data_IF_008718470372
#
_entry.id   IF_008718470372
#
_cell.length_a   1.000
_cell.length_b   1.000
_cell.length_c   1.000
_cell.angle_alpha   90.00
_cell.angle_beta   90.00
_cell.angle_gamma   90.00
#
_symmetry.space_group_name_H-M   'P 1'
#
loop_
_entity.id
_entity.type
_entity.pdbx_description
1 polymer ?
#
# COMPACT_ATOMS: atom_id res chain seq x y z
N UNK A 1 -1.58 -19.50 10.19
CA UNK A 1 -2.54 -18.51 10.76
C UNK A 1 -3.32 -18.55 9.98
N UNK A 2 -4.92 -18.46 9.75
CA UNK A 2 -5.66 -18.69 8.59
C UNK A 2 -5.79 -17.22 8.04
N UNK A 3 -6.26 -16.62 6.80
CA UNK A 3 -6.00 -15.28 6.53
C UNK A 3 -7.00 -14.49 6.79
N UNK A 4 -8.13 -14.90 7.00
CA UNK A 4 -9.37 -14.05 7.53
C UNK A 4 -8.73 -13.43 9.48
N UNK A 5 -8.16 -14.38 10.39
CA UNK A 5 -7.66 -14.07 11.15
C UNK A 5 -6.72 -12.72 11.42
N UNK A 6 -5.62 -13.02 10.21
CA UNK A 6 -4.62 -12.23 10.05
C UNK A 6 -5.21 -10.73 9.58
N UNK A 7 -6.10 -10.78 8.36
CA UNK A 7 -7.01 -9.80 8.35
C UNK A 7 -7.34 -9.07 9.56
N UNK A 8 -8.38 -10.07 10.27
CA UNK A 8 -8.75 -9.17 11.88
C UNK A 8 -7.79 -8.82 12.75
N UNK A 9 -6.82 -10.24 12.93
CA UNK A 9 -6.33 -9.34 14.17
C UNK A 9 -4.87 -7.96 13.79
N UNK A 10 -4.29 -8.34 12.46
CA UNK A 10 -3.11 -7.20 12.55
C UNK A 10 -3.69 -6.00 11.17
N UNK A 11 -4.04 -6.78 9.86
CA UNK A 11 -4.39 -5.74 9.07
C UNK A 11 -5.21 -4.22 9.29
N UNK A 12 -6.68 -4.73 9.33
CA UNK A 12 -7.78 -3.95 10.14
C UNK A 12 -7.37 -2.97 10.86
N UNK A 13 -7.15 -3.43 11.81
CA UNK A 13 -6.58 -2.20 13.40
C UNK A 13 -5.20 -1.83 12.61
N UNK A 14 -4.15 -1.95 11.97
CA UNK A 14 -3.50 -1.03 11.18
C UNK A 14 -4.08 0.22 10.27
N UNK A 15 -5.10 -0.77 10.02
CA UNK A 15 -5.78 0.31 8.80
C UNK A 15 -6.53 1.56 9.63
N UNK A 16 -6.93 0.78 10.80
CA UNK A 16 -8.06 1.87 11.14
C UNK A 16 -6.93 2.90 11.93
N UNK A 17 -6.06 2.38 12.90
CA UNK A 17 -5.01 3.10 13.26
C UNK A 17 -4.82 4.39 12.30
N UNK A 18 -4.36 4.00 11.46
CA UNK A 18 -3.62 4.85 10.11
C UNK A 18 -4.76 5.90 9.81
N UNK A 19 -6.10 5.37 9.62
CA UNK A 19 -7.67 6.14 9.53
C UNK A 19 -7.60 7.84 10.46
N UNK A 20 -7.49 7.20 11.80
CA UNK A 20 -7.50 8.34 12.99
C UNK A 20 -6.63 9.37 12.61
N UNK A 21 -5.32 9.32 12.21
CA UNK A 21 -4.08 9.84 11.78
C UNK A 21 -3.52 9.67 10.46
N UNK A 22 -4.47 10.18 9.39
CA UNK A 22 -4.32 9.55 8.14
C UNK A 22 -3.08 10.85 7.41
N UNK A 23 -2.55 11.59 8.07
CA UNK A 23 -1.14 12.68 7.59
C UNK A 23 0.04 11.65 8.34
N UNK A 24 -0.22 10.43 9.28
CA UNK A 24 1.24 9.89 9.59
C UNK A 24 1.38 8.71 9.30
N UNK A 25 2.87 9.90 8.05
CA UNK A 25 3.58 8.71 7.25
C UNK A 25 4.17 7.38 8.29
N UNK A 26 4.34 6.82 9.83
CA UNK A 26 4.69 6.12 10.41
C UNK A 26 3.73 4.83 10.32
N UNK A 27 2.01 5.55 10.57
CA UNK A 27 0.89 4.68 10.87
C UNK A 27 0.40 4.02 9.46
N UNK A 28 0.59 5.22 8.12
CA UNK A 28 0.40 4.71 6.92
C UNK A 28 1.47 3.29 6.38
N UNK A 29 2.96 3.62 6.71
CA UNK A 29 3.91 2.52 6.45
C UNK A 29 3.66 1.00 7.11
N UNK A 30 2.93 1.42 8.52
CA UNK A 30 2.83 0.08 8.80
C UNK A 30 1.52 -0.67 8.52
N UNK A 31 0.10 0.31 8.77
CA UNK A 31 -1.09 -0.30 7.42
C UNK A 31 -0.26 -1.06 6.19
N UNK A 32 0.32 -0.40 5.34
CA UNK A 32 0.93 -0.99 3.82
C UNK A 32 1.78 -2.12 4.06
N UNK A 33 2.48 -1.93 5.72
CA UNK A 33 2.90 -3.12 5.66
C UNK A 33 2.53 -4.86 5.90
N UNK A 34 1.18 -4.25 6.94
CA UNK A 34 0.36 -5.64 6.81
C UNK A 34 -0.43 -5.46 6.24
N UNK A 35 -0.83 -4.92 5.07
CA UNK A 35 -1.42 -5.39 3.50
C UNK A 35 -0.79 -5.92 3.03
N UNK A 36 0.46 -5.62 3.09
CA UNK A 36 1.35 -6.68 1.91
C UNK A 36 1.59 -8.11 3.10
N UNK A 37 2.31 -7.74 3.88
CA UNK A 37 2.47 -9.33 5.18
C UNK A 37 1.10 -10.04 4.47
N UNK A 38 -0.35 -9.84 4.63
CA UNK A 38 -1.19 -10.43 4.34
C UNK A 38 -1.32 -11.63 3.02
N UNK A 39 -0.58 -11.17 1.74
CA UNK A 39 -0.12 -12.10 0.60
C UNK A 39 0.57 -13.03 0.99
N UNK A 40 1.10 -12.98 1.98
CA UNK A 40 2.20 -14.32 2.30
C UNK A 40 0.88 -15.03 2.82
N UNK A 41 0.72 -14.56 3.94
CA UNK A 41 -0.77 -15.38 4.40
C UNK A 41 -1.86 -16.41 3.85
N UNK A 42 -2.42 -15.46 2.95
CA UNK A 42 -3.18 -15.77 1.55
C UNK A 42 -2.51 -16.86 0.59
N UNK A 43 -1.54 -16.85 0.08
CA UNK A 43 -0.75 -17.41 -0.54
C UNK A 43 -0.58 -18.62 -0.32
N UNK A 44 0.55 -18.65 0.90
CA UNK A 44 0.38 -19.94 1.52
C UNK A 44 -0.93 -20.75 2.08
N UNK A 45 -2.17 -20.20 2.29
CA UNK A 45 -3.00 -21.21 2.35
C UNK A 45 -4.09 -21.56 1.44
N UNK A 46 -3.83 -21.13 0.37
CA UNK A 46 -4.26 -21.36 -1.52
C UNK A 46 -3.38 -22.34 -1.80
N UNK A 47 -1.94 -22.35 -1.47
CA UNK A 47 -1.33 -23.38 -1.99
C UNK A 47 -0.13 -23.58 -1.07
N UNK A 48 -0.34 -24.39 0.07
CA UNK A 48 0.56 -24.87 1.04
C UNK A 48 1.91 -25.42 0.58
N UNK A 49 1.54 -25.92 -0.65
CA UNK A 49 3.25 -26.47 -1.03
C UNK A 49 3.94 -25.46 -1.55
N UNK A 50 3.96 -23.97 -1.93
CA UNK A 50 4.36 -23.07 -2.22
C UNK A 50 5.82 -22.65 -1.69
N UNK A 51 7.05 -23.03 -2.78
CA UNK A 51 7.96 -22.90 -2.53
C UNK A 51 8.84 -21.29 -2.27
N UNK A 52 8.70 -20.61 -3.18
CA UNK A 52 8.62 -19.13 -3.13
C UNK A 52 7.71 -18.22 -3.28
N UNK A 53 7.72 -17.80 -2.76
CA UNK A 53 6.29 -16.34 -2.43
C UNK A 53 6.86 -15.55 -3.34
N UNK A 54 7.81 -15.20 -3.48
CA UNK A 54 8.30 -13.53 -4.13
C UNK A 54 7.38 -13.53 -5.74
N UNK A 55 7.37 -14.63 -6.64
CA UNK A 55 6.36 -14.99 -7.68
C UNK A 55 5.43 -14.43 -7.63
N UNK A 56 4.31 -15.54 -6.88
CA UNK A 56 2.66 -14.77 -6.15
C UNK A 56 2.73 -13.87 -5.94
N UNK A 57 3.64 -13.11 -5.11
CA UNK A 57 3.51 -11.49 -4.50
C UNK A 57 3.65 -11.30 -6.01
N UNK A 58 4.28 -10.68 -7.05
CA UNK A 58 4.84 -10.55 -8.08
C UNK A 58 3.55 -10.43 -8.85
N UNK A 59 2.80 -11.85 -9.14
CA UNK A 59 1.15 -11.78 -9.78
C UNK A 59 0.31 -11.37 -8.91
N UNK A 60 0.10 -10.98 -7.98
CA UNK A 60 -0.77 -9.83 -7.12
C UNK A 60 -0.86 -8.56 -7.47
N UNK A 61 0.46 -8.19 -7.38
CA UNK A 61 1.05 -6.55 -8.05
C UNK A 61 0.19 -6.38 -9.25
N UNK A 62 0.61 -7.71 -10.39
CA UNK A 62 0.15 -7.22 -12.03
C UNK A 62 -1.53 -7.40 -11.84
N UNK A 63 -2.03 -8.58 -10.90
CA UNK A 63 -3.41 -7.68 -10.97
C UNK A 63 -4.10 -6.75 -10.66
N UNK A 64 -3.56 -6.11 -8.85
CA UNK A 64 -3.65 -5.15 -8.55
C UNK A 64 -2.74 -4.22 -8.63
N UNK A 65 -2.74 -3.30 -9.12
CA UNK A 65 -1.11 -1.96 -8.95
C UNK A 65 -0.96 -1.82 -7.14
N UNK A 66 -1.85 -1.52 -6.76
CA UNK A 66 -1.99 -1.19 -5.52
C UNK A 66 -1.56 -1.80 -4.47
N UNK A 67 -1.42 -3.33 -4.65
CA UNK A 67 -0.68 -4.23 -3.60
C UNK A 67 0.85 -4.24 -4.12
N UNK A 68 1.29 -3.80 -5.32
CA UNK A 68 2.25 -3.61 -6.02
C UNK A 68 3.58 -2.42 -5.23
N UNK A 69 2.31 -1.38 -5.03
CA UNK A 69 2.94 -0.31 -4.20
C UNK A 69 3.20 -0.42 -2.68
N UNK A 70 1.62 -0.89 -2.06
CA UNK A 70 1.77 -1.25 -0.62
C UNK A 70 3.58 -2.11 -0.17
N UNK A 71 3.82 -3.58 -0.85
CA UNK A 71 4.69 -4.22 -1.47
C UNK A 71 5.76 -3.77 -1.45
N UNK A 72 6.10 -2.63 -2.46
CA UNK A 72 7.42 -1.76 -2.29
C UNK A 72 7.28 -0.58 -1.66
N UNK A 73 6.81 -0.13 -0.93
CA UNK A 73 6.47 0.86 0.35
C UNK A 73 7.06 0.15 1.23
N UNK A 74 6.51 -1.35 1.61
CA UNK A 74 6.81 -1.90 3.04
C UNK A 74 8.75 -2.86 2.77
N UNK A 75 8.74 -3.20 1.44
CA UNK A 75 9.97 -3.72 1.25
C UNK A 75 11.11 -2.61 1.44
N UNK A 76 10.67 -1.17 1.11
CA UNK A 76 11.73 0.01 0.35
C UNK A 76 12.14 0.41 1.92
N UNK A 77 11.00 0.43 2.77
CA UNK A 77 11.44 0.52 4.31
C UNK A 77 12.12 -0.22 5.23
N UNK A 78 12.02 -1.16 4.49
CA UNK A 78 13.02 -2.45 5.36
C UNK A 78 14.29 -2.78 4.94
N UNK A 79 14.46 -2.21 3.99
CA UNK A 79 15.47 -3.00 2.93
C UNK A 79 16.21 -2.15 2.47
N UNK A 80 15.68 -0.75 2.04
CA UNK A 80 16.28 0.20 1.32
C UNK A 80 16.02 0.26 0.14
N UNK A 81 16.79 0.60 -1.12
CA UNK A 81 16.62 0.63 -2.33
C UNK A 81 16.25 -1.00 -2.79
N UNK A 82 15.46 -0.84 -4.26
CA UNK A 82 14.91 -1.95 -4.64
C UNK A 82 15.97 -2.13 -6.03
N UNK A 83 16.29 -3.77 -6.04
CA UNK A 83 16.62 -3.85 -7.57
C UNK A 83 15.90 -5.00 -8.02
N UNK A 84 14.54 -5.66 -7.61
CA UNK A 84 13.68 -6.39 -8.29
C UNK A 84 12.62 -5.90 -9.84
N UNK A 85 12.88 -6.07 -10.90
CA UNK A 85 12.36 -5.72 -11.96
C UNK A 85 10.71 -5.49 -11.72
N UNK A 86 10.13 -6.07 -11.07
CA UNK A 86 8.59 -6.07 -10.98
C UNK A 86 8.48 -5.16 -9.95
N UNK A 87 9.64 -4.02 -9.71
CA UNK A 87 9.68 -3.20 -8.37
C UNK A 87 8.98 -1.76 -9.32
N UNK A 88 8.01 -0.81 -8.64
CA UNK A 88 7.39 0.22 -9.56
C UNK A 88 8.02 1.57 -8.59
N UNK A 89 8.55 1.18 -7.55
CA UNK A 89 9.06 2.32 -6.65
C UNK A 89 10.51 1.99 -5.96
N UNK A 90 11.56 2.14 -6.72
CA UNK A 90 13.19 2.16 -6.87
C UNK A 90 14.06 1.86 -5.56
N UNK A 91 13.63 3.38 -5.73
CA UNK A 91 14.83 4.33 -4.76
C UNK A 91 14.37 4.72 -3.65
N UNK A 92 13.02 4.09 -3.04
CA UNK A 92 13.00 4.48 -1.54
C UNK A 92 11.73 5.21 -1.09
N UNK A 93 11.34 5.54 -2.12
CA UNK A 93 10.33 6.71 -1.76
C UNK A 93 9.27 6.34 -0.71
N UNK A 94 9.23 7.36 -0.03
CA UNK A 94 8.03 6.68 1.55
C UNK A 94 6.97 7.81 1.03
N UNK A 95 5.91 7.51 2.00
CA UNK A 95 4.32 8.23 1.94
C UNK A 95 5.23 9.80 2.32
N UNK A 96 4.92 10.77 1.67
CA UNK A 96 4.99 12.05 1.94
C UNK A 96 4.00 13.01 2.14
N UNK A 97 3.85 14.11 2.64
CA UNK A 97 3.16 15.31 2.72
C UNK A 97 2.53 15.87 1.12
N UNK A 98 1.22 16.07 1.04
CA UNK A 98 0.99 16.37 -0.08
C UNK A 98 -0.25 17.28 -0.17
N UNK A 99 -0.99 17.75 -1.57
CA UNK A 99 -2.39 17.78 -1.27
C UNK A 99 -3.47 17.32 -1.95
N UNK A 100 -4.43 17.23 -1.88
CA UNK A 100 -5.53 16.54 -2.97
C UNK A 100 -6.58 17.24 -3.41
N UNK A 101 -6.44 17.55 -4.59
CA UNK A 101 -6.77 18.50 -4.93
C UNK A 101 -6.05 20.00 -5.12
N UNK A 102 -6.55 21.17 -5.67
CA UNK A 102 -5.86 22.72 -5.91
C UNK A 102 -5.01 22.40 -7.01
N UNK A 103 -5.22 23.48 -8.21
CA UNK A 103 -4.19 23.88 -8.88
C UNK A 103 -3.96 25.07 -8.25
N UNK A 104 -2.40 25.49 -8.54
CA UNK A 104 -2.35 26.94 -8.18
C UNK A 104 -1.55 26.95 -9.53
N UNK A 105 -2.19 28.04 -10.48
CA UNK A 105 -1.70 29.34 -10.72
C UNK A 105 -0.26 29.56 -10.78
N UNK A 106 0.66 29.34 -11.95
CA UNK A 106 2.45 30.06 -11.30
C UNK A 106 2.20 31.53 -11.14
N UNK A 107 1.37 32.29 -10.47
CA UNK A 107 1.60 33.54 -10.10
C UNK A 107 0.78 33.89 -8.88
N UNK A 108 2.66 34.99 -8.43
CA UNK A 108 2.35 35.08 -6.80
C UNK A 108 0.92 35.62 -6.18
N UNK A 109 0.87 34.34 -4.93
CA UNK A 109 -0.16 34.81 -3.58
C UNK A 109 0.94 34.20 -2.71
N UNK A 110 0.71 35.16 -1.55
CA UNK A 110 0.91 34.15 -0.21
C UNK A 110 -0.31 34.23 0.48
N UNK A 111 -0.56 32.73 0.31
CA UNK A 111 -1.95 32.21 1.14
C UNK A 111 -3.13 32.29 1.08
N UNK A 112 -2.78 31.40 -0.28
CA UNK A 112 -4.27 30.55 -0.63
C UNK A 112 -3.80 29.27 -1.43
N UNK A 113 -2.98 28.26 -0.35
CA UNK A 113 -2.84 26.68 -0.90
C UNK A 113 -4.28 25.78 -0.38
N UNK A 114 -5.08 26.18 -1.49
CA UNK A 114 -6.43 25.39 -1.84
C UNK A 114 -5.86 23.41 -2.32
N UNK A 115 -6.72 23.16 -0.97
CA UNK A 115 -6.32 21.38 -1.25
C UNK A 115 -6.29 21.01 0.16
N UNK A 116 -7.09 19.80 0.52
CA UNK A 116 -7.13 18.53 1.00
C UNK A 116 -5.56 17.87 1.74
N UNK A 117 -5.00 18.91 2.72
CA UNK A 117 -3.67 17.62 3.06
C UNK A 117 -4.17 16.07 2.81
N UNK A 118 -2.84 15.60 2.41
CA UNK A 118 -3.11 14.36 1.88
C UNK A 118 -1.54 13.33 2.08
N UNK A 119 -1.63 12.08 2.26
CA UNK A 119 -0.23 11.60 1.79
C UNK A 119 -0.47 10.55 0.54
N UNK A 120 0.67 10.89 -0.10
CA UNK A 120 1.30 10.21 -1.38
C UNK A 120 2.69 9.41 -1.51
N UNK A 121 2.68 9.16 -2.33
CA UNK A 121 3.87 7.87 -2.96
C UNK A 121 3.98 8.05 -4.73
N UNK A 122 5.23 8.83 -4.73
CA UNK A 122 5.51 8.43 -6.18
C UNK A 122 6.34 7.46 -6.81
N UNK A 123 5.93 6.81 -7.80
CA UNK A 123 6.51 5.56 -8.86
C UNK A 123 7.61 6.24 -8.94
N UNK A 124 8.36 5.01 -9.70
CA UNK A 124 9.75 5.69 -10.57
C UNK A 124 9.11 6.16 -12.09
N UNK A 125 7.85 6.28 -12.81
CA UNK A 125 7.40 6.40 -13.76
C UNK A 125 7.16 8.40 -13.58
N UNK A 126 7.20 8.77 -12.13
CA UNK A 126 6.28 9.79 -11.49
C UNK A 126 4.97 10.13 -11.18
N UNK A 127 4.57 9.00 -11.28
CA UNK A 127 2.91 8.90 -11.15
C UNK A 127 3.23 8.99 -9.57
N UNK A 128 1.94 9.97 -9.32
CA UNK A 128 1.67 10.10 -8.02
C UNK A 128 0.53 8.78 -7.59
N UNK A 129 0.63 8.66 -6.38
CA UNK A 129 -0.33 7.85 -6.29
C UNK A 129 -1.26 8.24 -4.36
N UNK A 130 -1.97 8.32 -4.36
CA UNK A 130 -2.72 8.49 -2.85
C UNK A 130 -2.90 7.45 -1.86
N UNK A 131 -1.93 7.57 -0.72
CA UNK A 131 -2.10 6.59 0.07
C UNK A 131 -3.37 5.84 0.33
N UNK A 132 -4.08 6.93 1.06
CA UNK A 132 -5.63 6.40 1.25
C UNK A 132 -6.34 5.33 0.10
N UNK A 133 -6.02 6.26 -1.15
CA UNK A 133 -6.76 5.42 -2.61
C UNK A 133 -6.35 4.25 -2.55
N UNK A 134 -4.93 3.53 -2.37
CA UNK A 134 -3.65 2.41 -2.01
C UNK A 134 -4.57 1.18 -1.28
N UNK A 135 -4.67 2.13 -0.20
CA UNK A 135 -5.28 1.19 1.55
C UNK A 135 -6.69 0.99 0.80
N UNK A 136 -7.45 1.79 0.53
CA UNK A 136 -8.79 1.00 0.23
C UNK A 136 -9.11 0.10 -0.92
N UNK A 137 -8.51 0.46 -2.50
CA UNK A 137 -8.62 -0.52 -3.09
C UNK A 137 -7.95 -1.75 -2.56
N UNK A 138 -6.94 -1.85 -1.76
CA UNK A 138 -6.20 -2.85 -1.57
C UNK A 138 -7.03 -3.84 -0.18
N UNK A 139 -7.71 -2.96 0.29
CA UNK A 139 -8.27 -3.27 1.22
C UNK A 139 -9.83 -3.91 0.66
N UNK A 140 -10.25 -3.71 -0.21
CA UNK A 140 -11.43 -4.24 -1.20
C UNK A 140 -11.04 -5.19 -1.81
N UNK A 141 -9.78 -5.27 -2.19
CA UNK A 141 -9.11 -6.50 -2.67
C UNK A 141 -9.13 -7.95 -1.94
N UNK A 142 -8.47 -7.23 -0.79
CA UNK A 142 -7.99 -8.56 0.25
C UNK A 142 -9.73 -9.14 0.33
N UNK A 143 -10.43 -7.99 1.33
CA UNK A 143 -12.19 -8.72 1.93
C UNK A 143 -12.87 -9.85 0.64
N UNK A 144 -12.61 -9.23 -0.57
CA UNK A 144 -13.27 -9.97 -1.69
C UNK A 144 -12.56 -11.14 -2.26
N UNK A 145 -11.44 -11.73 -1.89
CA UNK A 145 -10.18 -12.70 -2.43
C UNK A 145 -10.51 -13.70 -0.82
N UNK A 146 -10.89 -12.98 0.20
CA UNK A 146 -11.19 -13.70 1.47
C UNK A 146 -11.92 -14.35 1.56
N UNK A 147 -13.17 -13.27 1.16
CA UNK A 147 -14.53 -14.20 1.28
C UNK A 147 -14.41 -15.55 0.59
N UNK A 148 -13.85 -15.50 -1.04
CA UNK A 148 -14.16 -16.47 -1.54
C UNK A 148 -13.38 -17.89 -1.16
N UNK A 149 -12.45 -17.90 0.25
CA UNK A 149 -12.26 -18.67 1.11
C UNK A 149 -12.62 -19.36 2.03
N UNK A 150 -14.24 -19.04 2.16
CA UNK A 150 -15.24 -19.83 2.94
C UNK A 150 -16.33 -20.49 2.00
N UNK A 151 -16.29 -19.97 0.69
CA UNK A 151 -17.39 -21.30 0.41
C UNK A 151 -16.18 -22.57 -0.28
#
# INVERSE_FOLDING_TARGET
MHPRHFLEDFVEPSVNEWAIQPLSARHAIIALGEIDNLAEHFIQHINPTVQRIGPERDALGFALHELAIARDVHDTHKHGALSRKTATITQGQKPKKSRRGGAFSDGFSSGFDIGTPALVVTDDNQQTHYVDDVIEKAMEYWRVEIAKLIS
#
